data_IF_122320671992
#
_entry.id   IF_122320671992
#
_cell.length_a   1.000
_cell.length_b   1.000
_cell.length_c   1.000
_cell.angle_alpha   90.00
_cell.angle_beta   90.00
_cell.angle_gamma   90.00
#
_symmetry.space_group_name_H-M   'P 1'
#
loop_
_entity.id
_entity.type
_entity.pdbx_description
1 polymer ?
#
# COMPACT_ATOMS: atom_id res chain seq x y z
N UNK A 1 -9.45 31.48 -10.04
CA UNK A 1 -10.22 30.11 -9.98
C UNK A 1 -9.80 29.17 -8.75
N UNK A 2 -10.20 28.93 -8.12
CA UNK A 2 -10.31 28.11 -6.81
C UNK A 2 -9.61 26.48 -7.37
N UNK A 3 -9.02 25.89 -7.18
CA UNK A 3 -8.33 24.59 -7.58
C UNK A 3 -9.24 23.95 -7.20
N UNK A 4 -10.20 23.00 -7.60
CA UNK A 4 -11.39 22.27 -7.00
C UNK A 4 -10.86 20.95 -6.39
N UNK A 5 -9.86 20.68 -7.06
CA UNK A 5 -9.36 19.22 -7.30
C UNK A 5 -8.54 18.82 -5.61
N UNK A 6 -7.55 19.98 -5.46
CA UNK A 6 -6.82 20.01 -3.98
C UNK A 6 -8.06 20.12 -2.84
N UNK A 7 -9.22 20.67 -2.93
CA UNK A 7 -10.37 20.79 -2.28
C UNK A 7 -11.00 19.34 -2.17
N UNK A 8 -11.12 18.74 -2.99
CA UNK A 8 -11.76 17.39 -2.80
C UNK A 8 -11.00 16.47 -2.40
N UNK A 9 -9.69 16.07 -2.42
CA UNK A 9 -8.66 15.54 -1.88
C UNK A 9 -8.84 15.66 0.15
N UNK A 10 -8.72 17.13 0.33
CA UNK A 10 -8.82 17.70 1.97
C UNK A 10 -9.79 16.77 2.30
N UNK A 11 -11.11 17.25 1.76
CA UNK A 11 -12.44 16.72 2.78
C UNK A 11 -12.70 15.32 2.84
N UNK A 12 -11.79 14.64 1.66
CA UNK A 12 -11.93 12.70 1.86
C UNK A 12 -11.20 12.55 2.65
N UNK A 13 -9.72 12.94 2.91
CA UNK A 13 -8.74 12.74 4.17
C UNK A 13 -9.38 13.43 5.35
N UNK A 14 -10.20 14.48 5.78
CA UNK A 14 -11.07 14.40 6.92
C UNK A 14 -11.97 13.90 7.20
N UNK A 15 -12.63 13.13 6.30
CA UNK A 15 -13.92 11.97 6.62
C UNK A 15 -13.04 10.54 6.79
N UNK A 16 -11.69 10.27 6.34
CA UNK A 16 -11.37 9.15 6.50
C UNK A 16 -10.20 8.92 7.79
N UNK A 17 -10.33 10.16 8.46
CA UNK A 17 -9.48 10.34 9.90
C UNK A 17 -10.47 10.19 10.98
N UNK A 18 -11.65 11.05 10.51
CA UNK A 18 -12.63 11.37 11.69
C UNK A 18 -13.51 9.70 11.59
N UNK A 19 -13.16 8.98 10.76
CA UNK A 19 -13.67 7.45 10.70
C UNK A 19 -13.17 6.26 11.22
N UNK A 20 -11.48 6.88 11.05
CA UNK A 20 -10.79 6.23 12.13
C UNK A 20 -10.50 6.19 13.51
N UNK A 21 -11.17 7.41 13.98
CA UNK A 21 -11.33 7.77 15.60
C UNK A 21 -12.46 7.58 15.85
N UNK A 22 -13.84 7.02 14.97
CA UNK A 22 -15.01 6.83 16.11
C UNK A 22 -14.58 4.91 15.78
N UNK A 23 -14.38 4.35 16.90
CA UNK A 23 -13.65 3.19 17.25
C UNK A 23 -14.69 1.87 18.51
N UNK A 24 -15.81 1.74 17.64
CA UNK A 24 -17.13 1.12 18.35
C UNK A 24 -16.84 -0.35 17.26
N UNK A 25 -15.85 -1.58 17.54
CA UNK A 25 -16.18 -2.93 17.44
C UNK A 25 -16.26 -2.66 16.07
N UNK A 26 -15.28 -2.28 14.76
CA UNK A 26 -15.67 -2.39 13.55
C UNK A 26 -14.85 -3.76 12.84
N UNK A 27 -15.24 -4.35 11.83
CA UNK A 27 -15.20 -5.42 11.40
C UNK A 27 -13.24 -5.04 11.34
N UNK A 28 -12.65 -5.86 10.83
CA UNK A 28 -10.92 -5.30 10.81
C UNK A 28 -10.57 -5.16 8.92
N UNK A 29 -11.37 -5.88 8.10
CA UNK A 29 -11.95 -5.54 6.96
C UNK A 29 -12.06 -4.21 6.08
N UNK A 30 -12.72 -3.68 7.33
CA UNK A 30 -13.77 -2.48 6.54
C UNK A 30 -12.52 -1.43 7.68
N UNK A 31 -12.08 -1.27 8.55
CA UNK A 31 -10.68 -1.20 9.29
C UNK A 31 -9.68 -0.96 7.95
N UNK A 32 -9.20 -2.10 7.61
CA UNK A 32 -8.36 -1.99 6.01
C UNK A 32 -8.74 -1.34 4.67
N UNK A 33 -10.50 -1.13 4.69
CA UNK A 33 -10.79 -0.46 2.81
C UNK A 33 -10.49 1.00 3.87
N UNK A 34 -10.59 1.10 5.10
CA UNK A 34 -10.34 3.00 5.21
C UNK A 34 -9.31 3.23 5.26
N UNK A 35 -8.32 2.58 5.60
CA UNK A 35 -7.17 2.30 5.59
C UNK A 35 -6.04 2.57 4.12
N UNK A 36 -6.73 2.04 3.01
CA UNK A 36 -6.45 1.25 1.44
C UNK A 36 -7.08 2.94 1.00
N UNK A 37 -8.39 3.73 1.22
CA UNK A 37 -8.61 4.71 0.71
C UNK A 37 -7.91 5.78 1.26
N UNK A 38 -7.78 6.10 2.39
CA UNK A 38 -6.84 6.63 3.14
C UNK A 38 -5.38 6.86 2.16
N UNK A 39 -5.07 6.07 2.29
CA UNK A 39 -3.54 5.39 1.34
C UNK A 39 -3.66 5.89 0.16
N UNK A 40 -4.81 5.84 -0.86
CA UNK A 40 -5.22 6.05 -2.46
C UNK A 40 -4.87 8.22 -2.02
N UNK A 41 -6.16 8.64 -1.19
CA UNK A 41 -6.27 10.12 -1.12
C UNK A 41 -4.80 10.67 -0.79
N UNK A 42 -3.98 10.52 0.14
CA UNK A 42 -2.61 10.89 0.43
C UNK A 42 -1.52 10.77 -0.50
N UNK A 43 -1.70 9.46 -1.21
CA UNK A 43 -0.89 9.40 -2.44
C UNK A 43 -1.17 10.82 -3.72
N UNK A 44 -2.74 11.35 -3.82
CA UNK A 44 -2.66 12.33 -4.94
C UNK A 44 -2.59 13.40 -4.17
N UNK A 45 -2.32 13.88 -2.49
CA UNK A 45 -2.21 14.65 -2.83
C UNK A 45 -0.41 14.81 -1.85
N UNK A 46 0.38 14.08 -2.48
CA UNK A 46 1.92 13.48 -2.81
C UNK A 46 2.40 13.43 -1.02
N UNK A 47 1.17 13.28 -0.11
CA UNK A 47 1.93 12.42 1.17
C UNK A 47 2.58 11.59 0.82
N UNK A 48 3.46 11.14 0.22
CA UNK A 48 3.68 9.45 -0.16
C UNK A 48 4.19 8.78 0.78
N UNK A 49 4.83 9.30 1.69
CA UNK A 49 5.40 8.58 3.10
C UNK A 49 3.65 7.79 3.43
N UNK A 50 2.83 8.80 4.20
CA UNK A 50 1.51 8.62 4.86
C UNK A 50 0.96 7.74 3.97
N UNK A 51 0.70 7.61 2.67
CA UNK A 51 0.32 6.77 2.01
C UNK A 51 0.55 5.33 1.66
N UNK A 52 2.09 5.05 2.31
CA UNK A 52 2.63 3.68 2.10
C UNK A 52 2.33 3.20 3.61
N UNK A 53 2.26 4.41 4.49
CA UNK A 53 2.31 3.16 5.91
C UNK A 53 0.67 3.06 5.92
N UNK A 54 -0.68 3.55 5.30
CA UNK A 54 -1.71 3.02 5.30
C UNK A 54 -2.11 1.94 4.50
N UNK A 55 -1.07 1.70 3.22
CA UNK A 55 -1.37 0.60 2.28
C UNK A 55 -0.49 -0.45 3.30
N UNK A 56 0.34 -0.45 3.93
CA UNK A 56 1.12 -1.25 4.90
C UNK A 56 -0.28 -1.60 5.55
N UNK A 57 -0.49 -1.17 6.30
CA UNK A 57 -2.10 -1.29 7.05
C UNK A 57 -2.89 -1.82 6.37
N UNK A 58 -3.75 -1.47 5.35
CA UNK A 58 -4.89 -2.23 4.64
C UNK A 58 -4.72 -3.71 4.37
N UNK A 59 -3.48 -3.97 3.98
CA UNK A 59 -3.00 -5.14 3.32
C UNK A 59 -2.63 -6.30 4.86
N UNK A 60 -1.73 -5.53 5.77
CA UNK A 60 -1.59 -6.48 6.91
C UNK A 60 -2.88 -6.99 7.78
N UNK A 61 -3.46 -5.98 8.04
CA UNK A 61 -4.80 -5.69 8.55
C UNK A 61 -5.86 -7.30 8.03
N UNK A 62 -5.80 -7.32 6.51
CA UNK A 62 -6.47 -8.09 5.84
C UNK A 62 -5.88 -9.51 5.69
N UNK A 63 -4.69 -9.63 5.99
CA UNK A 63 -3.85 -10.96 6.57
C UNK A 63 -3.67 -10.83 7.77
N UNK A 64 -5.21 -11.03 8.94
CA UNK A 64 -4.61 -10.99 10.42
C UNK A 64 -4.00 -12.42 10.90
N UNK A 65 -4.30 -13.27 10.29
CA UNK A 65 -4.06 -14.52 10.33
C UNK A 65 -2.17 -14.96 10.68
N UNK A 66 -2.16 -14.56 9.28
CA UNK A 66 -0.19 -14.40 9.10
C UNK A 66 0.51 -13.27 9.89
N UNK A 67 0.11 -12.24 10.01
CA UNK A 67 0.49 -11.12 10.75
C UNK A 67 0.53 -11.88 12.21
N UNK A 68 -0.59 -12.30 12.85
CA UNK A 68 -0.37 -12.94 14.06
C UNK A 68 0.32 -14.03 14.37
N UNK A 69 0.54 -15.06 13.45
CA UNK A 69 1.34 -15.97 13.37
C UNK A 69 3.12 -15.52 13.29
N UNK A 70 2.96 -14.19 12.36
CA UNK A 70 4.36 -13.55 11.95
C UNK A 70 4.94 -12.52 12.56
N UNK A 71 4.16 -12.53 14.01
CA UNK A 71 4.38 -11.47 15.48
C UNK A 71 6.05 -11.13 15.39
N UNK A 72 6.96 -11.18 14.33
CA UNK A 72 8.35 -11.04 14.38
C UNK A 72 8.36 -9.92 13.49
N UNK A 73 8.82 -8.57 14.18
CA UNK A 73 9.18 -6.91 14.04
C UNK A 73 10.04 -6.79 12.18
N UNK A 74 10.66 -8.14 12.41
CA UNK A 74 10.77 -8.25 10.99
C UNK A 74 10.61 -8.47 9.90
N UNK A 75 9.26 -9.18 9.97
CA UNK A 75 8.07 -9.51 8.57
C UNK A 75 7.97 -8.03 8.07
N UNK A 76 7.09 -7.30 9.29
CA UNK A 76 6.52 -5.72 9.23
C UNK A 76 7.79 -5.05 8.25
N UNK A 77 9.67 -5.18 8.73
CA UNK A 77 10.01 -3.99 8.30
C UNK A 77 10.45 -4.49 7.08
N UNK A 78 10.39 -6.04 6.19
CA UNK A 78 10.64 -6.68 5.06
C UNK A 78 9.20 -6.18 4.52
N UNK A 79 7.60 -6.05 4.84
CA UNK A 79 6.88 -6.19 4.08
C UNK A 79 6.87 -4.51 3.74
N UNK A 80 6.96 -3.77 4.49
CA UNK A 80 7.32 -2.09 4.50
C UNK A 80 8.06 -1.38 3.43
N UNK A 81 9.24 -2.28 3.61
CA UNK A 81 10.51 -1.86 2.64
C UNK A 81 9.74 -2.35 1.23
N UNK A 82 9.09 -3.62 1.07
CA UNK A 82 9.05 -3.94 -0.21
C UNK A 82 7.57 -3.47 -0.82
N UNK A 83 6.77 -2.90 -0.24
CA UNK A 83 5.18 -3.09 -0.52
C UNK A 83 6.31 -0.91 -0.89
N UNK A 84 7.04 -0.42 0.00
CA UNK A 84 7.18 1.09 -0.68
C UNK A 84 8.06 0.57 -2.01
N UNK A 85 8.86 -0.10 -2.14
CA UNK A 85 9.66 -0.01 -3.42
C UNK A 85 8.49 -0.43 -4.51
N UNK A 86 7.58 -1.29 -4.58
CA UNK A 86 6.68 -1.69 -5.36
C UNK A 86 5.72 -0.46 -5.67
N UNK A 87 5.38 0.38 -4.83
CA UNK A 87 4.23 1.92 -4.90
C UNK A 87 5.72 2.66 -5.71
N UNK A 88 6.58 2.89 -5.54
CA UNK A 88 7.22 4.12 -5.37
C UNK A 88 8.06 3.21 -7.03
N UNK A 89 7.88 2.00 -7.19
CA UNK A 89 8.34 2.07 -9.01
C UNK A 89 7.29 2.14 -9.50
N UNK A 90 5.90 1.99 -9.98
CA UNK A 90 4.90 2.30 -10.28
C UNK A 90 4.70 3.85 -10.80
N UNK A 91 4.41 4.26 -12.26
CA UNK A 91 4.45 5.98 -12.53
C UNK A 91 3.36 6.62 -11.21
N UNK A 92 2.35 5.85 -11.56
CA UNK A 92 1.25 6.44 -10.49
C UNK A 92 1.89 6.86 -8.95
N UNK A 93 2.06 6.06 -8.39
CA UNK A 93 2.40 6.00 -7.18
C UNK A 93 1.91 5.40 -5.72
N UNK A 94 0.70 5.31 -6.16
CA UNK A 94 -0.50 4.15 -5.25
C UNK A 94 -0.52 2.96 -6.08
N UNK A 95 -1.36 2.22 -5.34
CA UNK A 95 -2.27 0.66 -5.39
C UNK A 95 -3.74 0.93 -5.69
N UNK A 96 -4.07 0.57 -6.87
CA UNK A 96 -5.45 1.12 -7.90
C UNK A 96 -6.30 -0.04 -7.27
N UNK A 97 -6.46 -0.88 -6.92
CA UNK A 97 -7.53 -1.77 -6.06
C UNK A 97 -6.99 -2.76 -4.96
N UNK A 98 -7.95 -2.99 -4.64
CA UNK A 98 -7.56 -3.86 -2.87
C UNK A 98 -7.11 -5.62 -4.04
N UNK A 99 -7.42 -5.65 -4.82
CA UNK A 99 -6.65 -7.25 -5.64
C UNK A 99 -5.65 -6.81 -5.88
N UNK A 100 -5.06 -5.67 -6.20
CA UNK A 100 -3.56 -5.25 -7.10
C UNK A 100 -2.81 -5.34 -5.52
N UNK A 101 -2.84 -5.07 -4.35
CA UNK A 101 -2.70 -4.67 -2.94
C UNK A 101 -2.37 -6.16 -2.51
N UNK A 102 -3.78 -7.18 -2.63
CA UNK A 102 -3.45 -8.21 -2.02
C UNK A 102 -2.79 -9.26 -2.74
N UNK A 103 -2.38 -9.06 -4.31
CA UNK A 103 -1.54 -9.77 -5.00
C UNK A 103 -0.29 -9.34 -4.75
N UNK A 104 0.11 -8.04 -4.87
CA UNK A 104 1.28 -7.79 -4.02
C UNK A 104 1.34 -7.93 -2.55
N UNK A 105 1.32 -7.95 -1.50
CA UNK A 105 0.92 -8.61 -0.35
C UNK A 105 1.58 -9.99 -0.23
N UNK A 106 0.82 -10.96 -1.47
CA UNK A 106 1.14 -12.06 -1.05
C UNK A 106 2.19 -12.47 -2.23
N UNK A 107 2.77 -11.50 -2.86
CA UNK A 107 4.47 -11.80 -3.90
C UNK A 107 5.37 -11.45 -2.47
N UNK A 108 5.44 -10.68 -1.56
CA UNK A 108 6.18 -10.30 -0.37
C UNK A 108 5.90 -11.30 0.51
N UNK A 109 4.78 -11.91 0.65
CA UNK A 109 4.59 -12.85 1.57
C UNK A 109 5.37 -14.39 1.30
N UNK A 110 5.36 -14.62 -0.06
CA UNK A 110 6.08 -15.70 -0.63
C UNK A 110 7.39 -15.43 -0.92
N UNK A 111 8.28 -14.48 -0.66
CA UNK A 111 9.38 -14.37 -1.03
C UNK A 111 9.95 -14.12 0.55
N UNK A 112 9.27 -13.77 1.42
CA UNK A 112 9.50 -13.64 2.97
C UNK A 112 9.92 -15.03 3.35
N UNK A 113 8.41 -16.04 3.17
CA UNK A 113 8.47 -17.51 3.72
C UNK A 113 9.88 -18.16 3.00
N UNK A 114 9.98 -18.14 1.17
CA UNK A 114 11.40 -18.09 0.97
C UNK A 114 12.31 -17.92 1.66
N UNK A 115 12.29 -16.71 1.64
CA UNK A 115 13.97 -15.46 2.62
C UNK A 115 14.00 -17.10 3.91
N UNK A 116 12.93 -17.09 4.69
CA UNK A 116 13.04 -18.03 6.21
C UNK A 116 13.88 -19.48 6.16
N UNK A 117 13.21 -19.82 4.72
CA UNK A 117 13.77 -21.09 4.20
C UNK A 117 15.29 -21.24 3.61
N UNK A 118 15.63 -20.18 3.08
CA UNK A 118 16.92 -19.79 3.02
C UNK A 118 18.00 -19.56 4.02
N UNK A 119 17.66 -19.01 4.99
CA UNK A 119 18.36 -18.50 6.23
C UNK A 119 18.37 -20.00 7.28
N UNK A 120 17.55 -20.67 7.20
CA UNK A 120 17.64 -21.84 8.10
C UNK A 120 18.32 -22.70 7.40
N UNK A 121 18.39 -22.62 6.08
CA UNK A 121 19.24 -24.19 4.95
C UNK A 121 20.33 -23.27 5.07
N UNK A 122 20.98 -22.59 5.10
CA UNK A 122 22.04 -21.79 5.43
C UNK A 122 23.62 -22.06 5.95
N UNK A 123 24.38 -22.99 4.81
CA UNK A 123 25.67 -23.71 5.58
C UNK A 123 26.25 -22.51 6.31
N UNK A 124 26.17 -21.17 6.23
CA UNK A 124 26.64 -19.92 6.93
C UNK A 124 25.80 -19.37 7.07
N UNK A 125 25.91 -19.38 9.12
CA UNK A 125 25.17 -18.74 9.63
C UNK A 125 25.02 -17.02 9.81
N UNK A 126 23.86 -16.92 9.31
CA UNK A 126 23.41 -15.56 9.15
C UNK A 126 23.90 -14.38 10.69
N UNK A 127 24.98 -13.87 10.62
CA UNK A 127 25.58 -12.88 11.65
C UNK A 127 25.24 -11.53 11.69
N UNK A 128 24.17 -11.42 10.42
CA UNK A 128 24.36 -9.98 10.11
C UNK A 128 23.50 -9.04 11.25
N UNK A 129 24.22 -8.30 11.86
CA UNK A 129 23.58 -7.41 12.84
C UNK A 129 22.70 -6.36 12.41
N UNK A 130 22.10 -6.21 11.32
CA UNK A 130 20.88 -5.40 10.92
C UNK A 130 20.06 -6.16 9.56
N UNK A 131 19.33 -6.93 9.52
CA UNK A 131 18.32 -8.13 9.35
C UNK A 131 17.70 -7.07 8.15
N UNK A 132 17.37 -5.34 8.75
CA UNK A 132 16.74 -4.57 7.81
C UNK A 132 17.80 -4.08 6.77
N UNK A 133 19.06 -3.88 6.64
CA UNK A 133 19.97 -3.51 5.38
C UNK A 133 19.57 -4.87 4.44
N UNK A 134 19.65 -5.92 4.83
CA UNK A 134 19.87 -7.16 4.04
C UNK A 134 18.42 -7.10 3.07
N UNK A 135 17.36 -6.63 4.01
CA UNK A 135 16.01 -6.68 3.15
C UNK A 135 16.19 -5.87 2.19
N UNK A 136 16.90 -4.77 2.12
CA UNK A 136 16.52 -3.71 0.87
C UNK A 136 17.60 -4.76 -0.47
N UNK A 137 18.34 -5.49 -0.34
CA UNK A 137 19.16 -6.22 -0.63
C UNK A 137 18.26 -7.38 -1.83
N UNK A 138 17.07 -7.47 -1.22
CA UNK A 138 15.82 -8.63 -1.47
C UNK A 138 15.19 -7.82 -2.60
N UNK A 139 15.45 -8.63 -3.44
CA UNK A 139 14.81 -8.49 -5.03
C UNK A 139 12.86 -9.13 -5.18
N UNK A 140 12.10 -8.29 -5.20
CA UNK A 140 10.33 -9.20 -6.00
C UNK A 140 10.83 -8.70 -7.21
N UNK A 141 10.58 -9.12 -8.39
CA UNK A 141 10.17 -9.26 -9.58
C UNK A 141 9.10 -8.67 -9.62
N UNK A 142 8.39 -7.60 -9.43
CA UNK A 142 6.69 -7.03 -9.33
C UNK A 142 6.50 -6.80 -10.73
N UNK A 143 4.95 -7.11 -11.27
CA UNK A 143 4.36 -7.15 -12.47
C UNK A 143 4.33 -4.98 -12.59
N UNK A 144 5.39 -4.63 -12.66
CA UNK A 144 5.62 -2.91 -13.11
C UNK A 144 4.95 -2.76 -14.68
N UNK A 145 5.82 -3.52 -15.49
CA UNK A 145 5.72 -3.41 -16.90
C UNK A 145 4.66 -3.50 -17.71
N UNK A 146 3.44 -4.18 -16.99
CA UNK A 146 2.21 -4.23 -17.69
C UNK A 146 0.86 -2.79 -17.41
N UNK A 147 1.09 -2.16 -16.84
CA UNK A 147 0.41 -0.77 -16.36
C UNK A 147 1.08 0.48 -16.77
N UNK A 148 2.49 0.56 -17.36
CA UNK A 148 3.43 1.31 -17.43
C UNK A 148 3.48 1.56 -18.99
N UNK A 149 3.04 0.04 -19.77
CA UNK A 149 3.38 0.43 -21.34
C UNK A 149 2.14 0.78 -22.01
N UNK A 150 1.25 0.64 -21.52
CA UNK A 150 -0.08 0.43 -21.45
C UNK A 150 -0.94 2.31 -21.35
N UNK A 151 -0.30 2.77 -20.80
CA UNK A 151 -0.52 4.68 -20.07
C UNK A 151 0.24 5.42 -21.03
N UNK A 152 1.82 4.54 -21.39
CA UNK A 152 2.78 5.51 -22.13
C UNK A 152 2.30 5.54 -23.10
N UNK A 153 1.19 4.61 -24.04
CA UNK A 153 0.94 4.66 -25.55
C UNK A 153 -0.82 5.46 -25.67
N UNK A 154 -1.32 5.79 -24.69
CA UNK A 154 -2.76 6.00 -24.41
C UNK A 154 -2.44 7.75 -24.52
N UNK A 155 -2.04 8.47 -25.43
CA UNK A 155 -1.85 9.51 -25.88
C UNK A 155 -3.08 10.76 -25.47
N UNK A 156 -2.90 11.90 -24.97
CA UNK A 156 -4.09 12.57 -24.26
C UNK A 156 -5.29 12.14 -23.20
N UNK A 157 -4.95 10.80 -22.99
CA UNK A 157 -5.96 10.44 -22.29
C UNK A 157 -5.60 10.03 -20.31
N UNK A 158 -4.64 10.47 -20.19
CA UNK A 158 -4.19 11.12 -18.68
C UNK A 158 -4.82 12.26 -19.24
N UNK A 159 -6.02 12.43 -19.25
CA UNK A 159 -6.66 14.39 -18.76
C UNK A 159 -8.25 13.94 -18.21
N UNK A 160 -8.51 13.27 -17.96
CA UNK A 160 -9.32 12.36 -16.80
C UNK A 160 -8.74 11.07 -16.06
N UNK A 161 -8.09 10.78 -15.35
CA UNK A 161 -7.32 10.11 -14.30
C UNK A 161 -7.71 10.44 -13.20
N UNK A 162 -8.66 11.70 -13.09
CA UNK A 162 -7.98 13.12 -13.19
C UNK A 162 -8.77 14.47 -13.11
N UNK A 163 -9.88 14.26 -13.75
CA UNK A 163 -10.70 15.04 -13.18
C UNK A 163 -11.60 14.41 -11.80
N UNK A 164 -10.84 12.88 -11.37
CA UNK A 164 -11.55 12.29 -11.63
C UNK A 164 -10.77 11.13 -10.53
N UNK A 165 -10.61 11.38 -9.49
CA UNK A 165 -10.15 10.11 -8.42
C UNK A 165 -11.87 9.61 -8.53
N UNK A 166 -13.06 10.10 -8.39
CA UNK A 166 -13.39 11.88 -8.73
C UNK A 166 -13.94 12.40 -7.77
N UNK A 167 -13.85 13.29 -7.03
CA UNK A 167 -14.19 13.71 -5.67
C UNK A 167 -14.63 13.23 -4.47
N UNK A 168 -12.85 12.20 -4.90
CA UNK A 168 -13.56 10.38 -4.55
C UNK A 168 -13.31 9.89 -3.36
N UNK A 169 -13.30 8.38 -3.95
CA UNK A 169 -14.14 7.41 -3.18
C UNK A 169 -15.97 8.68 -2.91
N UNK A 170 -15.78 9.49 -3.95
CA UNK A 170 -17.30 10.07 -3.13
C UNK A 170 -16.96 11.17 -1.54
N UNK A 171 -15.94 11.80 -1.13
CA UNK A 171 -15.74 11.80 -0.08
C UNK A 171 -15.93 10.93 1.14
N UNK A 172 -15.17 9.74 0.84
CA UNK A 172 -14.85 8.41 1.24
C UNK A 172 -16.56 7.69 1.58
N UNK A 173 -17.59 8.31 1.08
CA UNK A 173 -19.19 8.11 1.03
C UNK A 173 -19.87 8.48 2.36
N UNK A 174 -19.79 9.75 2.91
CA UNK A 174 -20.98 10.37 3.48
C UNK A 174 -22.24 9.64 4.28
N UNK A 175 -22.05 10.13 5.46
CA UNK A 175 -23.21 9.90 6.76
C UNK A 175 -24.22 8.94 6.64
N UNK A 176 -23.96 7.83 7.28
CA UNK A 176 -24.71 6.41 7.79
C UNK A 176 -23.59 5.22 8.02
#
# INVERSE_FOLDING_TARGET
MVDKSGLNYHKALNVCVARLENDEEENPLNVAKRFFRLGVVLSHLGELGKSIDCFNTAFTMRDREFEVESSNSQWRKFHDYQMATYILGKQRKYIASLAEGDMVHDLIKQRWLKLLDEIENSEIPFRGNDLSQWFKSVKIDFPWSQEDLEELFAGEGGQLEEEELLECVKITQQMG
#
